data_IF_382225711253
#
_entry.id   IF_382225711253
#
_cell.length_a   1.000
_cell.length_b   1.000
_cell.length_c   1.000
_cell.angle_alpha   90.00
_cell.angle_beta   90.00
_cell.angle_gamma   90.00
#
_symmetry.space_group_name_H-M   'P 1'
#
loop_
_entity.id
_entity.type
_entity.pdbx_description
1 polymer ?
#
# COMPACT_ATOMS: atom_id res chain seq x y z
N UNK A 1 -0.64 29.84 -26.33
CA UNK A 1 0.27 29.44 -25.56
C UNK A 1 -0.43 29.11 -24.27
N UNK A 2 -2.09 28.34 -24.37
CA UNK A 2 -1.32 27.15 -23.86
C UNK A 2 -0.02 26.41 -23.31
N UNK A 3 -0.67 26.20 -21.92
CA UNK A 3 -1.46 24.75 -20.82
C UNK A 3 -1.27 24.95 -19.50
N UNK A 4 -2.40 25.65 -18.97
CA UNK A 4 -1.99 25.13 -17.44
C UNK A 4 -3.77 24.28 -17.22
N UNK A 5 -3.06 23.14 -17.42
CA UNK A 5 -4.01 22.27 -16.96
C UNK A 5 -3.81 21.99 -15.56
N UNK A 6 -4.31 22.99 -14.76
CA UNK A 6 -5.40 22.43 -13.12
C UNK A 6 -5.71 20.62 -13.14
N UNK A 7 -4.98 20.24 -13.39
CA UNK A 7 -5.45 18.84 -12.87
C UNK A 7 -5.96 18.88 -11.76
N UNK A 8 -7.18 19.34 -12.37
CA UNK A 8 -8.51 18.74 -10.79
C UNK A 8 -8.33 17.50 -10.82
N UNK A 9 -7.85 17.06 -9.38
CA UNK A 9 -7.77 16.01 -9.18
C UNK A 9 -9.16 16.09 -8.38
N UNK A 10 -9.93 15.04 -8.89
CA UNK A 10 -10.96 14.83 -8.70
C UNK A 10 -10.54 15.02 -6.73
N UNK A 11 -11.45 15.16 -6.07
CA UNK A 11 -11.17 14.85 -4.41
C UNK A 11 -11.84 13.81 -4.34
N UNK A 12 -11.15 12.46 -4.60
CA UNK A 12 -11.44 10.80 -4.24
C UNK A 12 -10.75 11.00 -3.09
N UNK A 13 -11.37 10.09 -2.29
CA UNK A 13 -10.70 9.99 -1.34
C UNK A 13 -9.38 8.95 -1.24
N UNK A 14 -7.77 9.42 -0.72
CA UNK A 14 -7.19 8.75 -0.99
C UNK A 14 -7.06 7.15 -1.21
N UNK A 15 -6.60 6.40 -1.55
CA UNK A 15 -7.04 4.55 -1.29
C UNK A 15 -6.47 4.43 -0.09
N UNK A 16 -7.53 3.62 0.22
CA UNK A 16 -7.38 2.76 1.61
C UNK A 16 -7.71 1.41 1.68
N UNK A 17 -7.12 1.16 2.39
CA UNK A 17 -7.34 -0.86 2.68
C UNK A 17 -7.40 -0.91 4.59
N UNK A 18 -8.06 -1.99 4.57
CA UNK A 18 -8.37 -2.64 5.84
C UNK A 18 -7.68 -3.40 6.08
N UNK A 19 -6.68 -3.66 7.12
CA UNK A 19 -5.81 -4.53 7.54
C UNK A 19 -6.23 -4.64 8.83
N UNK A 20 -5.89 -6.41 9.08
CA UNK A 20 -6.53 -7.32 9.88
C UNK A 20 -5.07 -7.80 10.72
N UNK A 21 -4.86 -6.78 12.28
CA UNK A 21 -3.34 -6.78 13.01
C UNK A 21 -3.42 -7.69 13.76
N UNK A 22 -4.67 -8.59 14.41
CA UNK A 22 -5.08 -9.19 14.92
C UNK A 22 -3.94 -10.92 15.22
N UNK A 23 -3.50 -11.04 14.50
CA UNK A 23 -2.44 -12.28 13.91
C UNK A 23 -0.92 -11.74 14.87
N UNK A 24 -0.84 -10.22 14.41
CA UNK A 24 0.56 -10.16 14.95
C UNK A 24 0.64 -9.47 16.21
N UNK A 25 -0.70 -8.66 16.83
CA UNK A 25 -0.61 -8.23 18.04
C UNK A 25 0.63 -8.91 18.91
N UNK A 26 0.91 -9.91 19.27
CA UNK A 26 2.39 -10.38 20.09
C UNK A 26 3.55 -9.39 19.71
N UNK A 27 3.92 -9.32 18.57
CA UNK A 27 5.18 -8.42 18.27
C UNK A 27 5.15 -7.44 17.63
N UNK A 28 3.87 -6.61 17.87
CA UNK A 28 3.86 -5.04 17.30
C UNK A 28 3.76 -4.07 18.59
N UNK A 29 4.51 -3.79 18.51
CA UNK A 29 4.33 -1.89 19.24
C UNK A 29 3.70 -1.18 19.11
N UNK A 30 2.60 -0.63 19.96
CA UNK A 30 2.00 0.40 20.21
C UNK A 30 2.69 2.09 19.23
N UNK A 31 4.01 1.81 19.42
CA UNK A 31 4.81 3.03 18.62
C UNK A 31 4.94 2.91 17.01
N UNK A 32 4.83 1.82 16.73
CA UNK A 32 5.12 1.08 15.54
C UNK A 32 3.46 1.55 14.22
N UNK A 33 2.64 1.03 15.34
CA UNK A 33 1.46 1.67 15.02
C UNK A 33 0.63 2.82 14.86
N UNK A 34 1.31 4.13 15.34
CA UNK A 34 1.13 5.45 15.78
C UNK A 34 0.61 6.08 14.66
N UNK A 35 -0.36 6.83 14.64
CA UNK A 35 -1.17 7.39 13.48
C UNK A 35 -0.31 8.30 12.62
N UNK A 36 -0.16 8.45 11.82
CA UNK A 36 0.68 9.65 10.52
C UNK A 36 2.03 8.84 10.47
N UNK A 37 1.65 7.57 11.17
CA UNK A 37 3.65 6.86 11.01
C UNK A 37 2.97 5.72 9.29
N UNK A 38 4.70 6.15 9.03
CA UNK A 38 4.76 5.24 7.76
C UNK A 38 4.95 3.38 7.82
N UNK A 39 4.23 2.63 7.91
CA UNK A 39 4.59 1.37 8.35
C UNK A 39 4.86 0.65 6.79
N UNK A 40 5.37 -0.78 6.35
CA UNK A 40 5.20 -1.72 5.64
C UNK A 40 4.34 -3.01 6.21
N UNK A 41 3.59 -3.59 5.83
CA UNK A 41 2.31 -4.94 6.01
C UNK A 41 2.40 -5.80 4.85
N UNK A 42 3.16 -6.80 5.32
CA UNK A 42 3.00 -7.80 4.32
C UNK A 42 2.34 -9.05 5.28
N UNK A 43 1.26 -9.56 4.34
CA UNK A 43 0.08 -10.17 4.57
C UNK A 43 0.04 -10.98 3.38
N UNK A 44 -1.85 -11.73 3.64
CA UNK A 44 -2.51 -11.95 2.28
C UNK A 44 -3.64 -11.34 2.56
N UNK A 45 -3.90 -11.03 0.60
CA UNK A 45 -5.19 -10.62 0.40
C UNK A 45 -6.81 -11.22 1.03
N UNK A 46 -7.70 -11.26 1.38
CA UNK A 46 -8.65 -12.05 2.05
C UNK A 46 -9.82 -10.89 1.52
N UNK A 47 -10.87 -11.07 0.68
CA UNK A 47 -11.99 -10.99 0.76
C UNK A 47 -13.21 -11.28 1.71
N UNK A 48 -13.82 -10.85 2.37
CA UNK A 48 -14.71 -11.07 3.25
C UNK A 48 -16.18 -11.61 2.38
N UNK A 49 -16.63 -12.66 3.04
CA UNK A 49 -17.88 -13.65 2.36
C UNK A 49 -19.50 -12.66 2.45
N UNK A 50 -19.24 -11.69 3.24
CA UNK A 50 -20.21 -10.92 3.63
C UNK A 50 -20.55 -10.09 2.39
N UNK A 51 -21.94 -9.42 2.50
CA UNK A 51 -22.63 -8.79 1.96
C UNK A 51 -22.39 -7.69 1.33
N UNK A 52 -20.79 -7.12 1.44
CA UNK A 52 -20.00 -5.93 1.15
C UNK A 52 -19.10 -6.02 0.38
N UNK A 53 -18.49 -7.91 0.29
CA UNK A 53 -17.61 -7.78 -0.71
C UNK A 53 -16.16 -7.29 -0.13
N UNK A 54 -15.90 -6.54 0.92
CA UNK A 54 -14.48 -6.11 1.20
C UNK A 54 -13.41 -6.82 1.44
N UNK A 55 -12.90 -6.14 0.13
CA UNK A 55 -10.73 -6.75 0.62
C UNK A 55 -10.28 -6.28 1.96
N UNK A 56 -9.45 -7.30 2.56
CA UNK A 56 -8.36 -6.09 3.59
C UNK A 56 -7.32 -7.56 3.62
N UNK A 57 -6.27 -6.86 4.41
CA UNK A 57 -5.06 -7.84 3.97
C UNK A 57 -5.38 -8.24 5.81
N UNK A 58 -4.68 -9.45 5.68
CA UNK A 58 -4.97 -10.91 7.22
C UNK A 58 -2.64 -10.01 7.28
N UNK A 59 -2.85 -9.41 8.33
CA UNK A 59 -1.34 -9.13 8.28
C UNK A 59 -0.37 -10.62 8.79
N UNK A 60 0.78 -10.89 8.35
CA UNK A 60 1.51 -11.80 8.87
C UNK A 60 3.08 -10.98 9.02
N UNK A 61 3.18 -9.75 8.85
CA UNK A 61 4.55 -9.45 9.72
C UNK A 61 4.32 -7.58 8.99
N UNK A 62 4.19 -6.58 10.58
CA UNK A 62 3.82 -5.34 10.36
C UNK A 62 5.47 -4.50 10.96
N UNK A 63 5.83 -3.59 10.05
CA UNK A 63 7.15 -3.07 10.75
C UNK A 63 7.52 -1.59 10.56
N UNK A 64 8.19 -0.85 11.03
CA UNK A 64 8.29 0.70 10.96
C UNK A 64 9.29 0.82 9.61
N UNK A 65 8.40 1.62 8.59
CA UNK A 65 8.86 2.43 7.08
C UNK A 65 10.36 3.38 7.29
N UNK A 66 10.05 3.72 8.58
CA UNK A 66 11.09 4.98 8.78
C UNK A 66 10.55 6.39 7.62
N UNK A 67 11.68 6.94 7.83
CA UNK A 67 11.49 8.53 6.97
C UNK A 67 11.47 7.76 5.54
N UNK A 68 10.25 7.40 4.44
CA UNK A 68 10.58 7.31 3.60
C UNK A 68 10.37 8.32 2.12
N UNK A 69 11.24 8.19 1.48
CA UNK A 69 10.85 8.97 0.54
C UNK A 69 10.13 8.42 -0.78
N UNK A 70 8.49 9.27 -0.44
CA UNK A 70 7.87 8.56 -1.33
C UNK A 70 7.85 8.54 -2.44
N UNK A 71 8.38 9.39 -3.59
CA UNK A 71 8.45 9.54 -4.69
C UNK A 71 9.50 8.53 -5.44
N UNK A 72 10.66 8.61 -4.19
CA UNK A 72 11.79 7.23 -5.01
C UNK A 72 11.13 6.18 -4.96
N UNK A 73 10.62 5.75 -3.69
CA UNK A 73 10.12 4.75 -3.47
C UNK A 73 9.36 3.84 -5.01
N UNK A 74 8.00 5.03 -4.84
CA UNK A 74 6.79 4.76 -6.23
C UNK A 74 7.88 4.76 -7.91
N UNK A 75 8.87 5.46 -7.73
CA UNK A 75 9.95 5.14 -9.21
C UNK A 75 11.09 4.01 -8.71
N UNK A 76 10.98 3.67 -8.03
CA UNK A 76 12.00 2.35 -8.15
C UNK A 76 11.04 1.05 -7.84
N UNK A 77 9.81 1.33 -7.38
CA UNK A 77 8.67 0.49 -7.69
C UNK A 77 8.00 -0.37 -8.95
N UNK A 78 7.74 1.21 -9.84
CA UNK A 78 7.47 1.07 -10.93
C UNK A 78 8.37 0.66 -12.34
N UNK A 79 9.86 1.07 -11.71
CA UNK A 79 10.61 0.36 -12.76
C UNK A 79 10.79 -1.33 -12.16
N UNK A 80 10.85 -1.48 -10.95
CA UNK A 80 11.11 -3.25 -11.34
C UNK A 80 9.86 -3.66 -11.52
N UNK A 81 8.31 -3.34 -11.30
CA UNK A 81 7.18 -4.07 -11.89
C UNK A 81 7.27 -4.05 -13.71
N UNK A 82 7.82 -2.98 -14.23
CA UNK A 82 8.26 -2.75 -15.54
C UNK A 82 8.68 -3.86 -16.13
N UNK A 83 9.94 -4.27 -14.96
CA UNK A 83 11.08 -5.08 -15.79
C UNK A 83 10.16 -6.48 -15.59
N UNK A 84 9.71 -6.57 -14.32
CA UNK A 84 9.11 -8.04 -14.16
C UNK A 84 7.94 -8.17 -15.27
N UNK A 85 7.06 -7.50 -15.51
CA UNK A 85 6.26 -7.25 -16.74
C UNK A 85 7.02 -7.87 -18.21
N UNK A 86 8.07 -7.45 -18.22
CA UNK A 86 8.87 -7.64 -19.86
C UNK A 86 9.75 -8.91 -19.35
N UNK A 87 10.03 -9.42 -17.76
CA UNK A 87 10.34 -10.95 -18.24
C UNK A 87 9.47 -11.89 -18.28
N UNK A 88 8.07 -11.95 -17.78
CA UNK A 88 6.96 -12.29 -17.48
C UNK A 88 6.25 -12.86 -19.34
N UNK A 89 6.56 -11.57 -19.96
CA UNK A 89 6.20 -11.78 -21.61
C UNK A 89 7.43 -12.24 -22.19
N UNK A 90 8.20 -13.22 -22.24
CA UNK A 90 9.30 -13.11 -23.25
C UNK A 90 8.62 -12.64 -24.91
N UNK A 91 9.01 -12.08 -25.14
CA UNK A 91 8.62 -11.66 -27.31
C UNK A 91 8.67 -12.81 -27.93
#
# INVERSE_FOLDING_TARGET
MHFALQLSVQNSDPPTVSVDINPVLETVTSEELRVGSWINVLGYVRRSIDANETVYVEAVMVFPAGAIGLGEYERILHESMEVQRRVRRPD
#
